data_IF_081608483522
#
_entry.id   IF_081608483522
#
_cell.length_a   1.000
_cell.length_b   1.000
_cell.length_c   1.000
_cell.angle_alpha   90.00
_cell.angle_beta   90.00
_cell.angle_gamma   90.00
#
_symmetry.space_group_name_H-M   'P 1'
#
loop_
_entity.id
_entity.type
_entity.pdbx_description
1 polymer ?
#
# COMPACT_ATOMS: atom_id res chain seq x y z
N UNK A 1 -21.30 -4.26 -7.52
CA UNK A 1 -19.61 -4.67 -6.95
C UNK A 1 -19.35 -3.25 -6.28
N UNK A 2 -19.03 -3.91 -5.09
CA UNK A 2 -18.31 -2.60 -3.84
C UNK A 2 -16.89 -2.24 -4.08
N UNK A 3 -16.57 -1.51 -4.95
CA UNK A 3 -15.18 -1.23 -4.96
C UNK A 3 -14.56 -0.94 -3.87
N UNK A 4 -14.27 -2.36 -3.20
CA UNK A 4 -13.40 -2.29 -1.67
C UNK A 4 -12.07 -1.31 -1.57
N UNK A 5 -11.53 -0.66 -2.48
CA UNK A 5 -10.57 0.13 -2.22
C UNK A 5 -10.48 1.33 -1.25
N UNK A 6 -11.87 2.00 -1.20
CA UNK A 6 -11.80 3.20 -0.14
C UNK A 6 -12.13 2.49 1.33
N UNK A 7 -12.94 1.26 1.52
CA UNK A 7 -13.36 0.56 2.72
C UNK A 7 -11.77 0.06 3.18
N UNK A 8 -11.05 -0.31 2.44
CA UNK A 8 -9.50 -0.87 3.00
C UNK A 8 -8.62 0.44 2.99
N UNK A 9 -8.61 1.88 2.33
CA UNK A 9 -8.34 2.80 2.42
C UNK A 9 -8.64 3.41 4.38
N UNK A 10 -9.52 3.52 4.20
CA UNK A 10 -10.62 3.52 5.62
C UNK A 10 -9.76 3.17 7.19
N UNK A 11 -9.47 1.36 6.53
CA UNK A 11 -9.29 0.37 7.62
C UNK A 11 -7.56 0.95 8.14
N UNK A 12 -7.14 1.43 6.78
CA UNK A 12 -5.48 1.59 7.09
C UNK A 12 -5.17 2.81 7.92
N UNK A 13 -6.28 3.88 7.56
CA UNK A 13 -6.33 5.21 8.26
C UNK A 13 -6.39 5.12 9.24
N UNK A 14 -7.75 4.66 9.66
CA UNK A 14 -7.99 4.44 11.60
C UNK A 14 -7.04 3.55 12.20
N UNK A 15 -6.49 2.80 11.52
CA UNK A 15 -5.36 2.06 12.06
C UNK A 15 -3.66 2.54 12.45
N UNK A 16 -3.71 3.52 11.65
CA UNK A 16 -2.17 4.07 11.40
C UNK A 16 -2.44 5.40 12.16
N UNK A 17 -3.83 5.99 12.25
CA UNK A 17 -4.01 7.33 12.51
C UNK A 17 -3.64 8.27 11.09
N UNK A 18 -3.93 8.11 10.19
CA UNK A 18 -3.47 8.57 8.90
C UNK A 18 -4.66 9.65 8.82
N UNK A 19 -4.53 11.32 8.13
CA UNK A 19 -5.76 11.86 7.21
C UNK A 19 -5.67 11.60 5.89
N UNK A 20 -6.80 10.80 5.41
CA UNK A 20 -7.27 10.37 4.24
C UNK A 20 -7.38 11.71 3.53
N UNK A 21 -6.75 11.55 2.16
CA UNK A 21 -7.50 12.70 0.68
C UNK A 21 -8.08 12.59 0.05
N UNK A 22 -8.81 13.38 0.12
CA UNK A 22 -9.98 13.60 -1.58
C UNK A 22 -9.57 12.92 -2.76
N UNK A 23 -10.22 12.00 -3.34
CA UNK A 23 -9.42 11.41 -4.55
C UNK A 23 -8.97 11.92 -5.15
N UNK A 24 -9.25 13.56 -5.51
CA UNK A 24 -8.66 13.94 -6.92
C UNK A 24 -7.44 14.44 -6.64
N UNK A 25 -6.90 13.77 -7.46
CA UNK A 25 -5.61 14.26 -8.45
C UNK A 25 -3.85 14.02 -7.80
N UNK A 26 -3.98 12.61 -6.14
CA UNK A 26 -3.03 12.79 -5.39
C UNK A 26 -2.36 10.87 -5.83
N UNK A 27 -1.44 11.00 -6.08
CA UNK A 27 -0.03 10.14 -5.85
C UNK A 27 -0.01 8.94 -4.83
N UNK A 28 -0.69 9.28 -3.85
CA UNK A 28 -0.94 9.06 -2.59
C UNK A 28 -1.84 9.22 -1.91
N UNK A 29 -2.42 8.40 -0.71
CA UNK A 29 -3.50 8.14 -0.26
C UNK A 29 -3.86 8.87 1.22
N UNK A 30 -2.82 9.20 1.85
CA UNK A 30 -3.09 9.37 2.83
C UNK A 30 -1.49 9.86 3.48
N UNK A 31 -1.99 10.98 4.71
CA UNK A 31 -0.59 11.69 5.03
C UNK A 31 -0.76 11.04 6.77
N UNK A 32 0.58 10.87 7.10
CA UNK A 32 0.70 10.68 9.17
C UNK A 32 1.12 12.25 9.52
N UNK A 33 0.89 11.77 10.18
CA UNK A 33 1.73 13.05 11.95
C UNK A 33 2.90 13.84 11.49
N UNK A 34 3.82 13.26 10.93
CA UNK A 34 5.07 13.55 9.84
C UNK A 34 5.03 14.19 8.57
N UNK A 35 3.89 14.26 8.52
CA UNK A 35 3.64 14.44 6.55
C UNK A 35 4.15 13.93 5.88
N UNK A 36 4.63 12.40 6.14
CA UNK A 36 4.50 11.11 5.17
C UNK A 36 3.66 10.81 4.20
N UNK A 37 4.35 10.97 3.36
CA UNK A 37 2.97 10.96 1.73
C UNK A 37 2.89 9.20 1.62
N UNK A 38 1.65 8.43 2.12
CA UNK A 38 1.42 6.80 1.85
C UNK A 38 0.33 6.65 1.12
N UNK A 39 0.80 5.55 0.53
CA UNK A 39 -0.04 5.05 -0.96
C UNK A 39 -0.70 3.91 0.25
N UNK A 40 -1.77 3.54 -0.29
CA UNK A 40 -2.39 2.68 0.41
C UNK A 40 -2.76 1.84 -0.98
N UNK A 41 -2.61 0.50 -0.19
CA UNK A 41 -2.73 -0.80 -1.36
C UNK A 41 -3.64 -1.90 -0.45
N UNK A 42 -5.17 -1.94 -0.63
CA UNK A 42 -5.81 -3.37 -0.55
C UNK A 42 -6.22 -4.00 -1.25
N UNK A 43 -5.77 -5.49 -1.21
CA UNK A 43 -6.19 -6.56 -1.84
C UNK A 43 -7.12 -7.75 -1.59
N UNK A 44 -7.73 -8.68 -1.68
CA UNK A 44 -7.72 -10.06 -1.46
C UNK A 44 -7.25 -10.84 -2.81
N UNK A 45 -6.52 -10.63 -3.42
CA UNK A 45 -5.56 -11.45 -4.29
C UNK A 45 -4.33 -11.85 -4.00
N UNK A 46 -3.32 -12.01 -4.67
CA UNK A 46 -1.84 -12.69 -4.30
C UNK A 46 -0.81 -11.66 -4.95
N UNK A 47 -1.74 -10.62 -5.61
CA UNK A 47 -0.58 -9.32 -6.21
C UNK A 47 -1.45 -7.68 -6.07
N UNK A 48 -0.58 -7.18 -6.45
CA UNK A 48 -1.17 -5.51 -6.11
C UNK A 48 -0.64 -4.87 -6.85
N UNK A 49 -0.79 -3.82 -7.84
CA UNK A 49 -0.57 -2.74 -8.95
C UNK A 49 0.22 -1.61 -8.55
N UNK A 50 0.89 -1.03 -8.57
CA UNK A 50 1.41 0.35 -8.54
C UNK A 50 1.86 1.03 -9.62
N UNK A 51 1.11 2.03 -9.95
CA UNK A 51 0.95 2.84 -11.18
C UNK A 51 2.52 4.38 -10.76
N UNK A 52 3.19 4.59 -9.59
CA UNK A 52 3.92 5.08 -9.46
C UNK A 52 4.99 5.17 -8.34
N UNK A 53 6.35 5.21 -8.38
CA UNK A 53 6.94 5.04 -7.39
C UNK A 53 6.71 5.83 -6.32
N UNK A 54 6.15 5.46 -4.76
CA UNK A 54 5.65 5.57 -3.60
C UNK A 54 6.63 6.13 -2.95
N UNK A 55 6.67 6.86 -2.15
CA UNK A 55 7.14 7.86 -0.79
C UNK A 55 7.23 6.59 0.20
N UNK A 56 5.89 6.34 0.52
CA UNK A 56 5.76 5.40 1.53
C UNK A 56 4.54 4.21 0.84
N UNK A 57 4.47 3.14 1.41
CA UNK A 57 3.81 2.39 0.76
C UNK A 57 3.12 1.70 2.25
N UNK A 58 1.59 1.58 2.33
CA UNK A 58 1.15 0.21 3.14
C UNK A 58 0.28 -0.60 2.12
N UNK A 59 0.68 -1.88 2.34
CA UNK A 59 0.10 -3.28 1.59
C UNK A 59 -0.69 -3.98 2.80
N UNK A 60 -2.40 -4.11 2.41
CA UNK A 60 -3.06 -5.16 3.22
C UNK A 60 -3.33 -6.25 2.82
N UNK A 61 -3.43 -7.37 3.36
CA UNK A 61 -4.54 -8.46 2.42
C UNK A 61 -5.59 -8.29 3.25
N UNK A 62 -7.02 -8.87 2.31
CA UNK A 62 -7.94 -8.63 3.12
C UNK A 62 -8.43 -10.44 3.01
N UNK A 63 -8.90 -10.64 3.93
CA UNK A 63 -9.46 -12.78 3.40
C UNK A 63 -10.95 -12.83 3.31
N UNK A 64 -11.48 -13.59 3.11
CA UNK A 64 -12.58 -13.44 2.36
C UNK A 64 -13.64 -13.77 3.47
N UNK A 65 -13.39 -13.60 5.15
CA UNK A 65 -13.89 -13.33 6.17
C UNK A 65 -14.22 -12.05 6.61
N UNK A 66 -13.13 -10.94 5.70
CA UNK A 66 -13.69 -9.67 5.78
C UNK A 66 -12.25 -9.48 6.97
N UNK A 67 -11.81 -10.46 7.77
CA UNK A 67 -10.08 -10.13 8.49
C UNK A 67 -9.33 -9.42 7.47
N UNK A 68 -8.62 -8.88 7.91
CA UNK A 68 -7.11 -8.29 7.33
C UNK A 68 -5.48 -8.48 7.73
N UNK A 69 -4.47 -8.65 7.09
CA UNK A 69 -3.11 -8.10 8.21
C UNK A 69 -2.63 -7.43 6.56
N UNK A 70 -1.29 -6.57 7.69
CA UNK A 70 -0.27 -5.89 7.23
C UNK A 70 0.70 -7.12 6.30
N UNK A 71 0.93 -6.68 4.66
CA UNK A 71 1.82 -7.13 4.70
C UNK A 71 2.71 -6.52 4.16
N UNK A 72 2.93 -5.05 3.77
CA UNK A 72 3.82 -4.36 4.04
C UNK A 72 3.39 -3.03 4.49
N UNK A 73 4.72 -2.45 5.31
CA UNK A 73 4.52 -0.93 5.82
C UNK A 73 6.25 -0.62 5.78
N UNK A 74 6.03 0.48 5.13
CA UNK A 74 7.56 1.29 4.93
C UNK A 74 7.77 1.86 3.67
N UNK A 75 9.26 2.32 3.42
CA UNK A 75 9.44 2.89 2.25
C UNK A 75 8.78 2.44 0.87
N UNK A 76 8.29 3.16 -0.41
CA UNK A 76 7.95 2.40 -1.26
C UNK A 76 9.24 1.84 -2.77
N UNK A 77 10.03 2.38 -2.42
CA UNK A 77 10.85 2.32 -3.41
C UNK A 77 11.28 0.55 -3.47
N UNK A 78 11.77 0.34 -2.70
CA UNK A 78 12.13 -1.14 -2.76
C UNK A 78 10.97 -2.17 -3.31
N UNK A 79 9.58 -1.58 -2.46
CA UNK A 79 8.76 -2.75 -3.40
C UNK A 79 9.13 -2.11 -5.02
N UNK A 80 8.65 -0.79 -5.58
CA UNK A 80 8.61 0.08 -6.66
C UNK A 80 9.93 -1.16 -7.65
N UNK A 81 11.07 -0.93 -6.60
CA UNK A 81 12.50 -1.48 -7.95
C UNK A 81 12.23 -2.62 -8.39
N UNK A 82 11.42 -3.78 -7.51
CA UNK A 82 11.24 -5.08 -7.33
C UNK A 82 9.94 -5.15 -8.15
N UNK A 83 8.85 -4.67 -8.73
CA UNK A 83 7.84 -4.69 -8.97
C UNK A 83 7.93 -5.25 -10.90
N UNK A 84 7.34 -5.42 -11.18
CA UNK A 84 7.84 -6.13 -12.56
C UNK A 84 7.99 -5.08 -13.62
N UNK A 85 7.40 -5.43 -14.78
CA UNK A 85 7.76 -4.56 -16.31
C UNK A 85 6.68 -3.26 -16.07
N UNK A 86 6.16 -2.16 -16.62
CA UNK A 86 5.02 -1.48 -16.91
C UNK A 86 4.64 -1.65 -18.06
N UNK A 87 3.29 -2.23 -17.61
CA UNK A 87 2.10 -2.66 -18.31
C UNK A 87 1.49 -1.53 -19.22
N UNK A 88 1.00 -2.03 -19.98
CA UNK A 88 -0.02 -0.74 -21.16
C UNK A 88 -0.93 0.13 -20.30
N UNK A 89 -1.59 -0.56 -19.25
CA UNK A 89 -1.90 0.24 -18.24
C UNK A 89 -1.50 1.44 -17.48
N UNK A 90 0.29 1.54 -17.70
CA UNK A 90 0.78 2.42 -16.81
C UNK A 90 1.25 1.46 -15.32
N UNK A 91 0.92 0.76 -15.23
CA UNK A 91 0.66 0.02 -13.31
C UNK A 91 2.03 -0.90 -13.64
N UNK A 92 2.30 -1.61 -12.84
CA UNK A 92 3.52 -2.42 -12.71
C UNK A 92 2.92 -3.35 -11.92
N UNK A 93 2.79 -4.36 -11.57
CA UNK A 93 2.34 -5.81 -10.67
C UNK A 93 3.46 -5.88 -9.89
N UNK A 94 3.26 -6.46 -8.66
CA UNK A 94 4.47 -7.50 -7.71
C UNK A 94 3.26 -8.59 -6.88
N UNK A 95 4.42 -9.25 -6.73
CA UNK A 95 3.22 -10.43 -5.62
C UNK A 95 3.40 -10.14 -4.27
N UNK A 96 2.49 -10.77 -3.77
CA UNK A 96 2.34 -10.43 -2.10
C UNK A 96 3.57 -11.34 -1.42
N UNK A 97 4.01 -12.93 -2.08
CA UNK A 97 5.09 -13.08 -1.63
C UNK A 97 6.61 -12.60 -1.59
N UNK A 98 7.37 -11.63 -2.94
CA UNK A 98 7.66 -10.92 -3.01
C UNK A 98 7.76 -9.84 -2.26
N UNK A 99 6.66 -9.17 -1.73
CA UNK A 99 6.31 -8.12 -0.69
C UNK A 99 6.67 -8.61 0.33
N UNK A 100 6.05 -9.19 0.91
CA UNK A 100 6.33 -9.97 2.26
C UNK A 100 8.22 -10.05 2.68
N UNK A 101 8.53 -10.72 1.63
CA UNK A 101 10.46 -11.06 1.96
C UNK A 101 11.10 -9.57 1.93
N UNK A 102 10.71 -8.32 1.43
CA UNK A 102 10.60 -7.11 1.50
C UNK A 102 10.57 -6.65 2.93
N UNK A 103 9.53 -6.84 3.10
CA UNK A 103 9.21 -6.28 4.69
C UNK A 103 9.68 -6.39 5.79
N UNK A 104 10.59 -7.60 5.73
CA UNK A 104 11.55 -8.36 6.63
C UNK A 104 13.01 -7.02 6.66
N UNK A 105 12.93 -6.63 5.70
CA UNK A 105 14.17 -5.50 5.59
C UNK A 105 13.51 -4.62 6.01
N UNK A 106 12.53 -3.79 6.13
CA UNK A 106 12.04 -2.79 6.94
C UNK A 106 12.54 -2.36 8.41
N UNK A 107 13.40 -1.40 8.19
CA UNK A 107 13.96 -0.97 9.85
C UNK A 107 12.74 -0.47 10.92
N UNK A 108 12.62 -0.31 11.39
CA UNK A 108 11.31 -0.38 12.99
C UNK A 108 10.97 1.37 12.12
N UNK A 109 12.77 1.85 12.75
CA UNK A 109 12.38 3.53 12.32
C UNK A 109 11.38 4.11 11.32
N UNK A 110 11.31 3.01 10.55
CA UNK A 110 10.87 3.67 8.55
C UNK A 110 9.59 3.54 9.18
N UNK A 111 8.96 2.54 9.95
CA UNK A 111 7.61 1.73 10.00
C UNK A 111 6.82 3.05 9.71
N UNK A 112 5.62 3.26 9.57
CA UNK A 112 4.40 4.16 9.67
C UNK A 112 3.96 3.17 11.22
N UNK A 113 3.06 3.93 11.68
CA UNK A 113 2.99 3.86 13.38
C UNK A 113 1.65 4.17 13.98
#
# INVERSE_FOLDING_TARGET
>A
MVTWSEAGEVLVADKYRLSLLDASAKTYDAVDSHERRIQIKATQIERVSISSEPDYLIVIKIESDGTYFEVYNGPGAPVWKQAGKLQKNGQRSISLAKIKRLANYVADADKIK
#
